data_IF_224025320754
#
_entry.id   IF_224025320754
#
_cell.length_a   1.000
_cell.length_b   1.000
_cell.length_c   1.000
_cell.angle_alpha   90.00
_cell.angle_beta   90.00
_cell.angle_gamma   90.00
#
_symmetry.space_group_name_H-M   'P 1'
#
loop_
_entity.id
_entity.type
_entity.pdbx_description
1 polymer ?
#
# COMPACT_ATOMS: atom_id res chain seq x y z
N UNK A 1 -44.65 -33.23 -23.30
CA UNK A 1 -45.10 -32.91 -21.46
C UNK A 1 -44.09 -33.44 -20.88
N UNK A 2 -44.30 -34.90 -20.22
CA UNK A 2 -42.98 -35.34 -19.31
C UNK A 2 -41.85 -34.91 -19.71
N UNK A 3 -40.82 -34.80 -20.38
CA UNK A 3 -39.62 -34.70 -20.75
C UNK A 3 -39.26 -33.06 -20.42
N UNK A 4 -40.14 -32.03 -20.22
CA UNK A 4 -39.98 -30.75 -19.74
C UNK A 4 -40.65 -30.66 -18.21
N UNK A 5 -40.94 -31.58 -17.81
CA UNK A 5 -40.52 -31.48 -16.21
C UNK A 5 -39.82 -31.94 -15.43
N UNK A 6 -39.04 -32.75 -16.08
CA UNK A 6 -37.50 -33.61 -15.63
C UNK A 6 -36.42 -32.08 -16.08
N UNK A 7 -36.36 -31.36 -16.75
CA UNK A 7 -35.63 -30.05 -16.74
C UNK A 7 -35.98 -29.11 -15.67
N UNK A 8 -37.25 -29.05 -15.23
CA UNK A 8 -37.61 -28.23 -14.11
C UNK A 8 -37.12 -28.66 -12.65
N UNK A 9 -37.10 -30.24 -12.44
CA UNK A 9 -36.83 -30.48 -11.24
C UNK A 9 -35.31 -31.02 -11.15
N UNK A 10 -34.96 -30.86 -12.27
CA UNK A 10 -32.99 -30.66 -11.96
C UNK A 10 -32.87 -28.91 -12.20
N UNK A 11 -33.38 -27.94 -12.84
CA UNK A 11 -33.05 -26.98 -12.12
C UNK A 11 -33.67 -26.09 -10.70
N UNK A 12 -34.65 -27.03 -10.06
CA UNK A 12 -34.76 -26.65 -8.93
C UNK A 12 -34.02 -26.78 -7.82
N UNK A 13 -33.39 -28.36 -7.92
CA UNK A 13 -32.68 -29.06 -7.14
C UNK A 13 -31.59 -28.15 -6.76
N UNK A 14 -30.92 -27.12 -7.84
CA UNK A 14 -29.84 -26.11 -7.21
C UNK A 14 -30.33 -24.89 -6.83
N UNK A 15 -31.66 -24.85 -6.20
CA UNK A 15 -32.49 -23.53 -5.66
C UNK A 15 -32.38 -24.34 -3.81
N UNK A 16 -32.05 -25.39 -3.61
CA UNK A 16 -32.46 -26.08 -2.10
C UNK A 16 -31.20 -26.68 -1.70
N UNK A 17 -29.92 -25.77 -1.15
CA UNK A 17 -29.33 -26.31 -0.05
C UNK A 17 -28.18 -27.40 -0.84
N UNK A 18 -27.65 -27.58 -1.72
CA UNK A 18 -26.53 -27.79 -1.52
C UNK A 18 -25.61 -26.25 -1.11
N UNK A 19 -25.01 -26.38 0.04
CA UNK A 19 -24.20 -25.79 0.13
C UNK A 19 -22.72 -26.52 0.07
N UNK A 20 -22.50 -25.61 -1.23
CA UNK A 20 -20.99 -25.76 -1.97
C UNK A 20 -20.24 -25.74 -1.03
N UNK A 21 -19.27 -26.34 -0.27
CA UNK A 21 -18.27 -26.09 0.71
C UNK A 21 -17.92 -24.81 0.14
N UNK A 22 -17.87 -23.63 0.87
CA UNK A 22 -16.87 -22.53 0.31
C UNK A 22 -15.67 -22.40 0.16
N UNK A 23 -14.93 -23.74 0.40
CA UNK A 23 -13.53 -24.03 0.41
C UNK A 23 -12.88 -25.10 -1.09
N UNK A 24 -13.58 -25.43 -1.72
CA UNK A 24 -13.60 -25.47 -3.24
C UNK A 24 -13.04 -24.11 -4.27
N UNK A 25 -11.82 -23.90 -3.95
CA UNK A 25 -11.43 -22.67 -4.95
C UNK A 25 -11.26 -23.53 -6.56
N UNK A 26 -12.02 -22.99 -7.23
CA UNK A 26 -12.26 -23.57 -8.46
C UNK A 26 -10.85 -23.11 -9.41
N UNK A 27 -10.09 -22.34 -9.10
CA UNK A 27 -8.68 -22.17 -9.38
C UNK A 27 -8.20 -22.84 -8.74
N UNK A 28 -7.10 -23.67 -9.43
CA UNK A 28 -6.08 -24.00 -8.21
C UNK A 28 -4.98 -23.10 -8.55
N UNK A 29 -3.84 -23.33 -7.31
CA UNK A 29 -2.28 -22.75 -7.30
C UNK A 29 -1.74 -22.60 -8.53
N UNK A 30 -1.85 -23.68 -9.27
CA UNK A 30 -1.00 -23.81 -10.52
C UNK A 30 -1.65 -22.93 -11.66
N UNK A 31 -3.15 -22.58 -11.47
CA UNK A 31 -3.67 -22.30 -12.55
C UNK A 31 -3.65 -20.62 -12.28
N UNK A 32 -3.53 -19.97 -10.82
CA UNK A 32 -3.19 -18.81 -10.46
C UNK A 32 -1.69 -18.74 -11.11
N UNK A 33 -0.94 -18.89 -10.73
CA UNK A 33 -0.02 -18.80 -11.00
C UNK A 33 0.04 -18.63 -12.87
N UNK A 34 0.05 -19.36 -13.62
CA UNK A 34 -0.06 -19.49 -14.78
C UNK A 34 -0.91 -18.39 -15.76
N UNK A 35 -1.87 -18.08 -14.90
CA UNK A 35 -3.09 -16.68 -15.54
C UNK A 35 -2.09 -15.40 -14.88
N UNK A 36 -1.62 -15.49 -13.51
CA UNK A 36 -0.60 -14.12 -13.31
C UNK A 36 1.05 -14.21 -14.29
N UNK A 37 1.25 -15.11 -14.44
CA UNK A 37 2.26 -14.88 -15.74
C UNK A 37 1.56 -14.43 -16.95
N UNK A 38 1.05 -15.04 -17.43
CA UNK A 38 0.39 -14.52 -19.16
C UNK A 38 -0.35 -13.18 -18.67
N UNK A 39 -0.91 -12.59 -17.78
CA UNK A 39 -1.09 -10.65 -17.58
C UNK A 39 -0.06 -10.08 -17.12
N UNK A 40 1.14 -10.63 -16.05
CA UNK A 40 2.20 -10.20 -16.06
C UNK A 40 2.89 -9.64 -17.44
N UNK A 41 2.99 -10.70 -18.61
CA UNK A 41 4.09 -10.44 -19.81
C UNK A 41 2.88 -9.38 -20.55
N UNK A 42 1.53 -9.52 -20.57
CA UNK A 42 0.68 -8.54 -21.14
C UNK A 42 0.96 -7.49 -20.25
N UNK A 43 0.85 -6.75 -18.95
CA UNK A 43 1.08 -5.56 -18.73
C UNK A 43 2.90 -5.21 -18.61
N UNK A 44 3.53 -6.22 -19.01
CA UNK A 44 4.80 -5.36 -19.18
C UNK A 44 5.62 -5.23 -20.83
N UNK A 45 4.45 -5.78 -21.81
CA UNK A 45 4.51 -5.51 -23.22
C UNK A 45 3.74 -3.95 -23.20
N UNK A 46 2.71 -3.71 -22.33
CA UNK A 46 1.68 -2.72 -22.60
C UNK A 46 2.63 -1.48 -22.33
N UNK A 47 2.92 -1.54 -20.98
CA UNK A 47 3.84 -0.50 -20.21
C UNK A 47 4.98 -0.33 -20.31
N UNK A 48 6.18 -1.59 -20.79
CA UNK A 48 7.50 -1.75 -20.39
C UNK A 48 7.97 -1.43 -18.93
N UNK A 49 8.96 -2.34 -18.60
CA UNK A 49 9.46 -2.17 -16.96
C UNK A 49 10.66 -1.40 -17.39
N UNK A 50 10.81 -0.49 -16.01
CA UNK A 50 11.88 0.39 -15.70
C UNK A 50 13.33 -0.50 -15.72
N UNK A 51 14.03 0.27 -16.42
CA UNK A 51 15.67 -0.19 -16.36
C UNK A 51 16.08 -0.33 -15.35
N UNK A 52 16.18 1.05 -14.22
CA UNK A 52 17.20 1.29 -13.39
C UNK A 52 17.27 -0.18 -11.80
N UNK A 53 17.85 -0.97 -12.06
CA UNK A 53 18.39 -1.70 -11.09
C UNK A 53 18.16 -1.62 -9.62
N UNK A 54 18.89 -0.35 -9.28
CA UNK A 54 18.69 0.05 -7.83
C UNK A 54 17.12 0.70 -7.92
N UNK A 55 16.15 1.20 -8.02
CA UNK A 55 14.75 1.31 -7.87
C UNK A 55 13.62 0.11 -7.97
N UNK A 56 14.30 -0.82 -9.35
CA UNK A 56 13.72 -2.41 -8.93
C UNK A 56 14.44 -3.39 -7.42
N UNK A 57 15.39 -2.87 -7.46
CA UNK A 57 16.12 -3.77 -6.04
C UNK A 57 15.28 -3.01 -5.21
N UNK A 58 15.08 -1.59 -4.31
CA UNK A 58 14.22 -0.74 -3.52
C UNK A 58 12.73 -1.29 -3.55
N UNK A 59 11.88 -1.23 -4.87
CA UNK A 59 10.62 -2.00 -4.33
C UNK A 59 10.86 -3.22 -3.77
N UNK A 60 11.90 -4.07 -4.84
CA UNK A 60 11.50 -5.91 -4.17
C UNK A 60 11.83 -5.92 -3.41
N UNK A 61 12.75 -4.94 -2.54
CA UNK A 61 13.20 -5.09 -0.75
C UNK A 61 12.09 -4.75 -0.15
N UNK A 62 11.48 -3.83 0.21
CA UNK A 62 10.33 -3.83 0.59
C UNK A 62 8.83 -4.65 0.76
N UNK A 63 8.50 -5.07 -1.17
CA UNK A 63 7.89 -5.93 -1.18
C UNK A 63 8.15 -7.41 -0.56
N UNK A 64 9.57 -8.01 -0.29
CA UNK A 64 9.86 -9.00 0.15
C UNK A 64 10.07 -9.02 1.64
N UNK A 65 10.07 -7.75 2.84
CA UNK A 65 9.83 -7.91 3.74
C UNK A 65 8.51 -7.48 4.42
N UNK A 66 7.81 -7.15 3.81
CA UNK A 66 6.21 -7.47 3.89
C UNK A 66 5.94 -8.66 4.18
N UNK A 67 6.25 -9.58 2.70
CA UNK A 67 5.68 -11.27 2.23
C UNK A 67 6.32 -11.68 3.59
N UNK A 68 7.61 -11.62 3.82
CA UNK A 68 8.18 -12.37 5.25
C UNK A 68 7.58 -12.47 6.33
N UNK A 69 6.49 -11.50 6.22
CA UNK A 69 5.81 -11.50 7.94
C UNK A 69 3.81 -11.82 7.26
N UNK A 70 3.66 -12.29 6.26
CA UNK A 70 1.95 -12.32 5.31
C UNK A 70 2.22 -14.15 5.67
N UNK A 71 0.80 -14.58 5.58
CA UNK A 71 0.06 -15.53 6.08
C UNK A 71 0.18 -16.56 4.75
N UNK A 72 0.52 -15.72 3.59
CA UNK A 72 0.62 -16.74 2.30
C UNK A 72 1.69 -16.63 1.24
N UNK A 73 2.63 -17.70 2.12
CA UNK A 73 4.05 -18.01 2.04
C UNK A 73 4.00 -19.08 0.56
N UNK A 74 2.82 -19.89 0.43
CA UNK A 74 2.74 -20.74 -0.90
C UNK A 74 3.17 -19.83 -2.08
N UNK A 75 3.40 -18.96 -2.63
CA UNK A 75 4.01 -18.16 -3.72
C UNK A 75 5.19 -17.66 -3.80
N UNK A 76 5.66 -17.52 -5.14
CA UNK A 76 6.88 -16.63 -5.37
C UNK A 76 6.12 -15.56 -5.61
N UNK A 77 6.75 -14.48 -4.41
CA UNK A 77 6.30 -13.10 -5.20
C UNK A 77 7.18 -12.30 -5.55
N UNK A 78 6.88 -11.72 -7.03
CA UNK A 78 7.49 -10.45 -7.71
C UNK A 78 6.70 -9.36 -7.73
N UNK A 79 8.20 -8.47 -7.37
CA UNK A 79 7.89 -7.43 -7.49
C UNK A 79 8.54 -6.43 -8.58
N UNK A 80 7.84 -5.71 -9.32
CA UNK A 80 8.38 -5.16 -11.01
C UNK A 80 7.83 -3.06 -10.59
N UNK A 81 8.82 -2.31 -11.14
CA UNK A 81 7.98 -1.29 -11.65
C UNK A 81 8.10 -0.76 -13.03
N UNK A 82 6.81 -0.53 -14.06
CA UNK A 82 6.37 -0.45 -14.54
C UNK A 82 6.64 0.69 -15.29
N UNK A 83 6.67 1.61 -16.32
CA UNK A 83 7.04 2.85 -16.66
C UNK A 83 5.88 3.40 -17.31
N UNK A 84 5.16 3.65 -16.53
CA UNK A 84 4.07 4.62 -16.81
C UNK A 84 3.73 5.90 -15.42
N UNK A 85 3.68 7.45 -15.76
CA UNK A 85 3.31 8.12 -15.27
C UNK A 85 2.32 8.22 -14.30
N UNK A 86 1.47 7.61 -14.65
CA UNK A 86 -0.06 6.74 -13.70
C UNK A 86 0.34 6.70 -11.91
N UNK A 87 -0.08 7.53 -11.16
CA UNK A 87 0.02 7.16 -9.80
C UNK A 87 -0.87 5.74 -9.66
N UNK A 88 -0.18 4.25 -9.59
CA UNK A 88 -1.09 3.07 -9.63
C UNK A 88 0.12 1.99 -9.19
N UNK A 89 -0.77 1.26 -8.35
CA UNK A 89 0.08 -0.15 -8.40
C UNK A 89 -1.41 -1.38 -8.82
N UNK A 90 -0.71 -2.37 -8.90
CA UNK A 90 -1.47 -3.66 -9.18
C UNK A 90 -0.93 -5.01 -8.58
N UNK A 91 -1.72 -5.39 -7.74
CA UNK A 91 -1.59 -7.14 -7.54
C UNK A 91 -2.28 -7.79 -8.82
N UNK A 92 -1.85 -8.62 -9.29
CA UNK A 92 -2.24 -9.52 -10.63
C UNK A 92 -2.38 -11.43 -9.46
N UNK A 93 -2.89 -12.07 -10.13
CA UNK A 93 -3.02 -13.58 -9.68
C UNK A 93 -1.26 -14.27 -9.76
N UNK A 94 -1.02 -15.26 -8.34
CA UNK A 94 0.39 -15.78 -8.29
C UNK A 94 1.04 -15.07 -7.72
N UNK A 95 1.05 -13.97 -7.41
CA UNK A 95 2.11 -13.25 -6.53
C UNK A 95 3.01 -12.11 -7.69
N UNK A 96 2.64 -11.71 -8.51
CA UNK A 96 3.12 -10.61 -9.01
C UNK A 96 2.46 -9.60 -8.75
N UNK A 97 2.91 -8.51 -8.74
CA UNK A 97 2.58 -6.89 -7.87
C UNK A 97 3.54 -6.18 -9.03
N UNK A 98 2.83 -5.22 -9.15
CA UNK A 98 3.36 -3.85 -10.24
C UNK A 98 3.38 -2.68 -9.52
N UNK A 99 4.06 -1.92 -9.56
CA UNK A 99 4.16 -0.13 -9.18
C UNK A 99 4.56 0.76 -10.18
N UNK A 100 3.99 1.82 -10.71
CA UNK A 100 3.83 2.53 -11.68
C UNK A 100 5.03 3.27 -11.28
N UNK A 101 5.64 4.32 -12.10
CA UNK A 101 6.65 4.99 -11.84
C UNK A 101 6.29 6.50 -11.41
N UNK A 102 5.12 6.84 -11.91
CA UNK A 102 4.41 7.95 -11.23
C UNK A 102 3.82 7.83 -10.05
N UNK A 103 3.99 6.80 -8.90
CA UNK A 103 3.25 6.12 -8.08
C UNK A 103 4.67 6.54 -7.19
N UNK A 104 5.62 6.09 -7.29
CA UNK A 104 6.80 6.10 -6.58
C UNK A 104 7.65 7.54 -6.42
N UNK A 105 7.08 8.45 -8.18
CA UNK A 105 7.77 9.78 -7.74
C UNK A 105 6.34 10.50 -6.91
N UNK A 106 5.01 9.97 -6.60
CA UNK A 106 3.97 10.22 -5.64
C UNK A 106 4.69 10.23 -4.17
N UNK A 107 5.33 9.06 -4.08
CA UNK A 107 5.72 8.48 -2.27
C UNK A 107 6.75 8.40 -2.89
N UNK A 108 7.64 9.37 -1.98
CA UNK A 108 8.89 9.30 -2.20
C UNK A 108 9.29 8.15 -0.96
N UNK A 109 9.15 8.17 0.23
CA UNK A 109 9.38 7.40 1.01
C UNK A 109 9.44 6.06 1.33
N UNK A 110 10.13 4.91 1.40
CA UNK A 110 9.51 3.50 1.90
C UNK A 110 8.70 3.06 2.60
N UNK A 111 8.28 3.66 3.79
CA UNK A 111 7.11 3.73 4.57
C UNK A 111 6.09 4.08 3.85
N UNK A 112 5.80 5.63 2.54
CA UNK A 112 4.47 5.42 1.81
C UNK A 112 4.07 4.22 1.13
N UNK A 113 5.71 4.07 0.66
CA UNK A 113 5.49 2.76 -0.78
C UNK A 113 5.11 1.58 -0.05
N UNK A 114 5.60 0.90 1.37
CA UNK A 114 4.69 -0.15 2.01
C UNK A 114 3.64 -0.17 2.37
N UNK A 115 2.94 1.39 2.65
CA UNK A 115 1.80 1.42 2.78
C UNK A 115 0.47 0.49 1.45
N UNK A 116 1.54 0.99 0.46
CA UNK A 116 0.91 0.59 -0.70
C UNK A 116 0.85 -1.03 -1.40
N UNK A 117 1.91 -1.08 -1.27
CA UNK A 117 2.45 -2.34 -1.50
C UNK A 117 2.23 -3.68 -0.43
N UNK A 118 1.49 -3.35 1.05
CA UNK A 118 1.15 -3.97 1.81
C UNK A 118 -0.51 -4.14 1.52
N UNK A 119 -1.20 -3.20 1.31
CA UNK A 119 -2.57 -3.39 0.39
C UNK A 119 -2.93 -4.57 -0.49
N UNK A 120 -2.13 -4.45 -1.46
CA UNK A 120 -1.75 -5.55 -3.26
C UNK A 120 -1.07 -6.62 -2.19
N UNK A 121 -0.45 -6.69 -1.40
CA UNK A 121 -0.03 -7.98 -0.98
C UNK A 121 -1.42 -8.69 0.09
N UNK A 122 -2.13 -7.51 0.54
CA UNK A 122 -3.63 -7.84 0.99
C UNK A 122 -4.51 -8.94 0.08
N UNK A 123 -4.56 -8.10 -1.27
CA UNK A 123 -5.38 -8.74 -2.20
C UNK A 123 -4.78 -9.42 -2.62
N UNK A 124 -3.04 -10.19 -2.53
CA UNK A 124 -3.07 -11.39 -2.83
C UNK A 124 -3.04 -12.61 -1.83
N UNK A 125 -2.87 -11.88 -0.84
CA UNK A 125 -3.18 -13.19 0.47
C UNK A 125 -4.73 -13.52 0.63
N UNK A 126 -5.51 -12.69 0.60
CA UNK A 126 -7.14 -13.09 0.32
C UNK A 126 -7.61 -13.25 -1.16
N UNK A 127 -6.96 -13.37 -2.23
CA UNK A 127 -7.06 -14.20 -3.59
C UNK A 127 -8.34 -13.35 -3.81
N UNK A 128 -8.40 -11.77 -4.02
CA UNK A 128 -9.51 -11.39 -4.19
C UNK A 128 -9.36 -11.67 -5.74
N UNK A 129 -8.58 -11.34 -6.69
CA UNK A 129 -8.38 -10.96 -8.15
C UNK A 129 -9.02 -12.59 -8.26
N UNK A 130 -8.81 -13.29 -7.70
CA UNK A 130 -8.77 -14.95 -8.16
C UNK A 130 -10.48 -15.31 -7.66
N UNK A 131 -10.93 -14.75 -6.87
CA UNK A 131 -12.33 -14.54 -6.24
C UNK A 131 -13.17 -13.94 -7.22
N UNK A 132 -12.57 -12.97 -8.02
CA UNK A 132 -13.51 -11.87 -8.43
C UNK A 132 -13.97 -12.85 -10.06
N UNK A 133 -12.66 -13.30 -10.52
CA UNK A 133 -12.33 -14.58 -11.70
C UNK A 133 -13.66 -15.21 -11.89
N UNK A 134 -13.69 -15.83 -10.69
CA UNK A 134 -14.80 -17.17 -10.16
C UNK A 134 -16.04 -16.76 -10.54
N UNK A 135 -16.45 -15.28 -9.71
CA UNK A 135 -17.56 -15.00 -9.79
C UNK A 135 -18.22 -14.81 -11.21
N UNK A 136 -16.87 -14.31 -12.12
CA UNK A 136 -17.44 -13.66 -13.48
C UNK A 136 -17.20 -15.06 -14.07
N UNK A 137 -16.45 -16.00 -14.19
CA UNK A 137 -17.04 -17.01 -14.52
C UNK A 137 -18.39 -18.31 -14.58
N UNK A 138 -18.84 -18.03 -13.10
CA UNK A 138 -20.25 -18.44 -12.90
C UNK A 138 -21.09 -17.63 -13.49
N UNK A 139 -20.97 -16.33 -13.67
CA UNK A 139 -21.88 -15.58 -14.55
C UNK A 139 -21.75 -16.09 -16.08
N UNK A 140 -20.76 -15.95 -16.64
CA UNK A 140 -20.24 -16.50 -17.86
C UNK A 140 -21.28 -17.78 -18.25
N UNK A 141 -20.74 -19.01 -17.55
CA UNK A 141 -21.26 -19.76 -17.65
C UNK A 141 -22.54 -19.92 -16.97
N UNK A 142 -23.18 -19.24 -16.96
CA UNK A 142 -24.69 -19.65 -16.81
C UNK A 142 -25.32 -18.54 -17.84
N UNK A 143 -24.42 -17.80 -18.58
CA UNK A 143 -24.73 -17.04 -19.62
C UNK A 143 -24.76 -17.99 -21.01
N UNK A 144 -23.86 -18.40 -20.98
CA UNK A 144 -23.26 -19.78 -22.22
C UNK A 144 -24.50 -20.73 -21.86
N UNK A 145 -24.91 -21.09 -21.00
CA UNK A 145 -25.80 -22.31 -20.73
C UNK A 145 -27.42 -21.75 -21.56
N UNK A 146 -27.70 -20.06 -20.89
CA UNK A 146 -28.29 -19.74 -21.84
C UNK A 146 -28.48 -19.00 -23.51
N UNK A 147 -27.13 -18.57 -24.03
CA UNK A 147 -27.11 -18.18 -24.79
C UNK A 147 -26.28 -18.91 -26.40
N UNK A 148 -26.37 -19.98 -26.11
CA UNK A 148 -25.12 -20.74 -26.59
C UNK A 148 -23.97 -20.30 -27.14
N UNK A 149 -22.86 -19.72 -26.10
CA UNK A 149 -21.37 -19.91 -26.67
C UNK A 149 -20.71 -18.20 -27.46
N UNK A 150 -19.68 -18.04 -26.56
CA UNK A 150 -18.37 -17.86 -26.51
C UNK A 150 -17.56 -18.09 -25.64
N UNK A 151 -16.29 -18.94 -25.59
CA UNK A 151 -15.20 -19.23 -25.25
C UNK A 151 -14.88 -18.48 -24.32
N UNK A 152 -14.38 -18.94 -22.60
CA UNK A 152 -13.80 -18.06 -21.73
C UNK A 152 -12.29 -18.51 -21.64
N UNK A 153 -11.74 -17.57 -21.72
CA UNK A 153 -9.91 -17.26 -21.82
C UNK A 153 -9.88 -16.55 -20.50
N UNK A 154 -9.24 -17.30 -19.02
CA UNK A 154 -8.70 -17.20 -17.97
C UNK A 154 -7.85 -15.98 -17.99
N UNK A 155 -6.44 -15.55 -18.56
CA UNK A 155 -6.62 -14.32 -18.76
C UNK A 155 -6.70 -13.04 -18.90
N UNK A 156 -7.66 -13.31 -19.98
CA UNK A 156 -8.45 -12.35 -20.36
C UNK A 156 -9.37 -11.46 -19.35
N UNK A 157 -9.98 -12.53 -18.86
CA UNK A 157 -10.76 -12.08 -17.60
C UNK A 157 -9.96 -12.01 -16.00
N UNK A 158 -8.69 -12.48 -15.95
CA UNK A 158 -7.86 -11.88 -15.01
C UNK A 158 -7.53 -10.32 -15.23
N UNK A 159 -7.44 -9.93 -16.47
CA UNK A 159 -7.09 -8.75 -17.03
C UNK A 159 -8.42 -8.11 -16.68
N UNK A 160 -9.44 -8.11 -16.93
CA UNK A 160 -11.18 -7.97 -17.07
C UNK A 160 -11.30 -7.64 -15.29
N UNK A 161 -11.20 -8.85 -14.26
CA UNK A 161 -11.09 -8.58 -13.12
C UNK A 161 -10.46 -7.68 -12.60
N UNK A 162 -8.93 -7.28 -13.13
CA UNK A 162 -8.25 -5.82 -12.53
C UNK A 162 -8.57 -4.75 -13.00
N UNK A 163 -9.24 -4.55 -13.95
CA UNK A 163 -9.90 -2.84 -14.38
C UNK A 163 -11.44 -2.96 -13.85
N UNK A 164 -11.89 -4.06 -13.27
CA UNK A 164 -13.16 -3.98 -12.65
C UNK A 164 -13.37 -3.54 -11.31
N UNK A 165 -11.82 -3.16 -10.94
CA UNK A 165 -11.69 -3.03 -9.10
C UNK A 165 -12.24 -4.04 -8.16
N UNK A 166 -12.08 -3.72 -7.00
CA UNK A 166 -12.42 -4.68 -5.54
C UNK A 166 -13.73 -4.60 -4.98
N UNK A 167 -14.37 -5.18 -4.68
CA UNK A 167 -15.50 -5.02 -3.80
C UNK A 167 -15.05 -3.93 -2.83
N UNK A 168 -16.58 -3.64 -1.45
CA UNK A 168 -16.30 -2.76 -0.49
C UNK A 168 -15.38 -3.92 0.71
N UNK A 169 -15.92 -4.96 0.08
CA UNK A 169 -15.33 -5.98 1.12
C UNK A 169 -13.43 -6.73 1.30
N UNK A 170 -13.78 -6.56 -0.20
CA UNK A 170 -12.16 -6.70 -0.59
C UNK A 170 -11.27 -5.82 0.24
N UNK A 171 -11.28 -4.67 -0.25
CA UNK A 171 -10.90 -3.14 0.21
C UNK A 171 -10.77 -3.02 1.64
N UNK A 172 -11.77 -3.92 2.52
CA UNK A 172 -11.45 -3.92 3.60
C UNK A 172 -10.72 -4.48 4.34
N UNK A 173 -10.52 -5.28 3.94
CA UNK A 173 -9.72 -6.96 3.89
C UNK A 173 -8.48 -6.75 4.08
N UNK A 174 -7.83 -6.18 2.54
CA UNK A 174 -6.84 -5.54 2.29
C UNK A 174 -6.25 -4.43 2.81
N UNK A 175 -7.30 -3.42 3.28
CA UNK A 175 -6.54 -2.52 4.43
C UNK A 175 -6.18 -2.87 5.62
N UNK A 176 -6.76 -3.87 6.32
CA UNK A 176 -6.49 -4.91 7.48
C UNK A 176 -5.16 -5.42 7.02
N UNK A 177 -5.33 -6.29 6.06
CA UNK A 177 -4.12 -6.92 6.19
C UNK A 177 -2.76 -6.05 5.71
N UNK A 178 -2.83 -5.04 5.14
CA UNK A 178 -1.77 -4.45 4.63
C UNK A 178 -1.39 -3.67 6.19
N UNK A 179 -2.32 -2.80 6.51
CA UNK A 179 -2.04 -2.14 8.06
C UNK A 179 -1.25 -3.51 8.98
N UNK A 180 -1.68 -4.43 9.65
CA UNK A 180 -0.82 -5.56 9.79
C UNK A 180 0.22 -5.91 9.45
N UNK A 181 0.42 -6.53 8.04
CA UNK A 181 1.73 -6.74 7.53
C UNK A 181 2.90 -5.58 7.38
N UNK A 182 2.49 -4.03 6.81
CA UNK A 182 3.73 -3.03 7.58
C UNK A 182 3.92 -2.86 9.14
N UNK A 183 2.95 -2.83 9.92
CA UNK A 183 3.66 -2.83 10.87
C UNK A 183 4.61 -3.97 11.79
N UNK A 184 3.99 -5.49 10.79
CA UNK A 184 4.61 -6.26 11.79
C UNK A 184 6.01 -6.57 11.18
N UNK A 185 6.14 -6.25 9.77
CA UNK A 185 7.76 -5.96 9.26
C UNK A 185 8.36 -4.92 9.42
N UNK A 186 7.98 -3.68 10.26
CA UNK A 186 8.50 -2.55 11.31
C UNK A 186 8.58 -1.29 10.15
N UNK A 187 7.51 -1.06 9.23
CA UNK A 187 7.53 -0.19 8.56
C UNK A 187 6.79 0.95 9.53
N UNK A 188 6.84 2.09 9.11
CA UNK A 188 6.11 2.90 10.06
C UNK A 188 4.93 2.87 10.16
N UNK A 189 4.08 3.22 10.92
CA UNK A 189 2.56 2.51 11.78
C UNK A 189 1.70 3.77 10.95
N UNK A 190 1.87 4.67 10.50
CA UNK A 190 1.00 5.70 9.87
C UNK A 190 1.03 5.70 8.35
N UNK A 191 2.30 4.41 7.66
CA UNK A 191 2.21 4.47 6.52
C UNK A 191 1.47 4.34 5.38
N UNK A 192 -0.02 3.92 5.97
CA UNK A 192 -1.44 3.42 5.31
C UNK A 192 -2.29 4.83 5.49
N UNK A 193 -2.26 5.43 6.58
CA UNK A 193 -3.21 6.74 6.50
C UNK A 193 -2.30 7.43 5.76
N UNK A 194 -1.10 8.16 5.61
CA UNK A 194 -0.56 8.71 5.02
C UNK A 194 -0.79 8.29 3.22
N UNK A 195 -0.71 7.20 2.83
CA UNK A 195 -0.84 6.79 1.54
C UNK A 195 -2.38 6.85 1.50
N UNK A 196 -3.29 6.41 1.50
CA UNK A 196 -4.21 6.97 1.58
C UNK A 196 -5.19 8.64 1.72
N UNK A 197 -4.45 9.31 2.72
CA UNK A 197 -4.88 10.62 2.68
C UNK A 197 -3.90 11.12 1.40
N UNK A 198 -2.79 11.19 1.15
CA UNK A 198 -1.89 11.73 -0.14
C UNK A 198 -2.98 11.35 -1.32
N UNK A 199 -3.27 10.00 -1.70
CA UNK A 199 -4.06 9.65 -2.81
C UNK A 199 -5.11 10.92 -2.69
N UNK A 200 -6.21 10.93 -1.40
CA UNK A 200 -7.45 11.34 -1.60
C UNK A 200 -7.00 13.36 -1.83
N UNK A 201 -6.02 13.71 -1.37
CA UNK A 201 -5.19 15.08 -1.71
C UNK A 201 -5.41 15.26 -3.64
N UNK A 202 -4.65 14.17 -4.10
CA UNK A 202 -4.53 13.81 -5.10
C UNK A 202 -5.61 13.88 -6.10
N UNK A 203 -6.73 13.07 -5.65
CA UNK A 203 -8.06 12.93 -6.19
C UNK A 203 -9.14 14.62 -6.06
N UNK A 204 -8.42 14.97 -5.39
CA UNK A 204 -9.16 16.28 -4.70
C UNK A 204 -8.53 17.80 -5.92
N UNK A 205 -6.91 17.79 -6.05
CA UNK A 205 -6.28 17.96 -6.64
C UNK A 205 -6.91 18.31 -8.38
N UNK A 206 -6.62 16.95 -8.81
CA UNK A 206 -6.68 16.36 -10.39
C UNK A 206 -8.22 16.17 -10.76
N UNK A 207 -9.11 16.13 -9.79
CA UNK A 207 -10.36 15.54 -10.13
C UNK A 207 -10.14 14.05 -10.30
N UNK A 208 -11.22 13.28 -10.18
CA UNK A 208 -11.18 11.57 -10.49
C UNK A 208 -10.95 11.20 -11.72
N UNK A 209 -9.75 10.59 -11.99
CA UNK A 209 -9.52 10.43 -13.53
C UNK A 209 -10.20 9.09 -13.99
N UNK A 210 -10.84 8.50 -13.39
CA UNK A 210 -11.76 7.40 -13.90
C UNK A 210 -10.71 5.84 -13.88
N UNK A 211 -9.00 5.84 -14.13
CA UNK A 211 -8.55 5.30 -13.51
C UNK A 211 -7.42 5.51 -12.59
N UNK A 212 -6.35 4.21 -12.47
CA UNK A 212 -5.70 4.63 -11.27
C UNK A 212 -6.05 3.92 -9.85
N UNK A 213 -5.35 3.59 -8.94
CA UNK A 213 -5.39 3.46 -7.41
C UNK A 213 -7.10 4.26 -6.93
N UNK A 214 -7.28 5.20 -7.22
CA UNK A 214 -8.67 5.72 -6.92
C UNK A 214 -9.90 5.00 -7.63
N UNK A 215 -9.72 4.80 -8.50
CA UNK A 215 -10.75 4.03 -9.34
C UNK A 215 -11.10 2.58 -8.86
N UNK A 216 -10.17 2.19 -8.88
CA UNK A 216 -10.10 0.87 -8.36
C UNK A 216 -10.14 0.06 -7.03
N UNK A 217 -9.90 1.14 -6.24
CA UNK A 217 -10.19 1.10 -4.44
C UNK A 217 -10.94 2.42 -4.04
N UNK A 218 -11.84 2.40 -3.53
CA UNK A 218 -13.66 3.67 -2.80
C UNK A 218 -12.97 3.56 -1.83
N UNK A 219 -13.79 4.53 -1.29
CA UNK A 219 -14.25 5.26 0.05
C UNK A 219 -13.22 5.70 1.01
N UNK A 220 -12.35 6.29 0.64
CA UNK A 220 -11.70 7.14 1.42
C UNK A 220 -11.25 7.34 3.10
N UNK A 221 -12.63 8.42 2.76
CA UNK A 221 -12.98 8.60 4.40
C UNK A 221 -13.24 7.47 5.30
N UNK A 222 -13.79 6.41 5.00
CA UNK A 222 -14.18 5.22 6.07
C UNK A 222 -12.91 4.50 5.83
N UNK A 223 -11.93 4.42 4.86
CA UNK A 223 -10.77 3.86 4.67
C UNK A 223 -9.68 4.53 6.28
N UNK A 224 -9.73 5.90 6.10
CA UNK A 224 -8.95 6.99 6.98
C UNK A 224 -9.62 6.42 8.56
N UNK A 225 -10.93 6.35 8.83
CA UNK A 225 -11.74 6.02 10.12
C UNK A 225 -11.44 4.63 10.67
N UNK A 226 -11.35 3.78 9.42
CA UNK A 226 -10.71 2.20 10.05
C UNK A 226 -9.37 2.13 10.32
N UNK A 227 -8.59 2.99 9.61
CA UNK A 227 -6.32 3.32 10.12
C UNK A 227 -6.98 3.82 11.19
N UNK A 228 -7.29 4.99 11.39
CA UNK A 228 -7.31 5.88 12.79
C UNK A 228 -7.67 4.65 14.11
N UNK A 229 -8.65 4.26 13.76
CA UNK A 229 -8.76 3.42 14.97
C UNK A 229 -8.22 1.73 15.07
N UNK A 230 -7.41 1.19 14.35
CA UNK A 230 -6.41 0.79 14.30
C UNK A 230 -5.27 1.26 15.01
N UNK A 231 -4.81 2.32 14.64
CA UNK A 231 -3.68 3.56 15.21
C UNK A 231 -3.80 4.13 16.54
N UNK A 232 -5.08 4.00 16.89
CA UNK A 232 -5.45 4.46 18.26
C UNK A 232 -5.45 3.36 19.63
N UNK A 233 -5.14 2.14 18.81
CA UNK A 233 -5.04 0.78 19.64
C UNK A 233 -3.18 0.63 19.87
N UNK A 234 -2.45 1.39 19.02
CA UNK A 234 -0.76 1.16 19.22
C UNK A 234 -0.84 2.34 20.28
N UNK A 235 -1.00 3.17 21.05
CA UNK A 235 -0.57 4.24 21.87
C UNK A 235 0.73 4.76 20.99
N UNK A 236 0.92 5.23 19.68
CA UNK A 236 1.93 5.98 19.49
C UNK A 236 1.82 7.07 20.37
N UNK A 237 3.56 7.38 20.44
CA UNK A 237 4.21 8.44 21.09
C UNK A 237 5.57 8.76 20.46
N UNK A 238 6.21 9.79 20.25
CA UNK A 238 5.75 11.04 19.93
C UNK A 238 4.41 11.09 19.49
N UNK A 239 3.11 11.88 19.69
CA UNK A 239 2.13 12.39 19.61
C UNK A 239 2.16 13.43 18.01
N UNK A 240 1.34 13.65 17.42
CA UNK A 240 1.11 14.86 16.07
C UNK A 240 0.12 15.55 16.63
N UNK A 241 0.27 16.95 16.19
CA UNK A 241 -1.15 17.82 16.66
C UNK A 241 -0.72 18.70 15.52
N UNK A 242 -1.93 19.45 15.29
CA UNK A 242 -1.78 20.82 13.81
C UNK A 242 -2.68 21.39 14.20
N UNK A 243 -2.11 23.06 13.97
CA UNK A 243 -2.61 23.78 14.32
C UNK A 243 -3.39 24.45 13.66
N UNK A 244 -4.69 25.65 13.34
CA UNK A 244 -5.45 26.25 12.52
C UNK A 244 -4.59 26.65 11.34
N UNK A 245 -2.78 27.30 11.61
CA UNK A 245 -1.87 27.75 10.30
C UNK A 245 -1.44 26.79 9.77
N UNK A 246 -1.51 24.96 10.18
CA UNK A 246 -1.24 24.37 9.09
C UNK A 246 0.04 23.38 9.50
N UNK A 247 0.92 24.13 10.72
CA UNK A 247 1.78 23.80 11.15
C UNK A 247 1.71 22.55 12.07
N UNK A 248 2.31 21.32 11.75
CA UNK A 248 2.33 20.09 12.34
C UNK A 248 3.56 19.97 13.33
N UNK A 249 3.19 19.93 14.60
CA UNK A 249 4.10 19.46 15.30
C UNK A 249 3.93 18.51 16.48
N UNK A 250 5.35 17.69 16.47
CA UNK A 250 5.35 16.08 17.16
C UNK A 250 6.45 16.59 18.64
N UNK A 251 5.35 16.06 19.25
CA UNK A 251 5.04 16.27 20.85
C UNK A 251 5.52 15.00 21.95
N UNK A 252 6.21 15.00 22.82
CA UNK A 252 6.85 13.87 23.20
C UNK A 252 7.52 14.70 25.02
N UNK A 253 6.55 14.53 25.85
CA UNK A 253 6.64 15.70 27.40
C UNK A 253 6.89 16.70 26.76
N UNK A 254 8.33 17.49 27.17
CA UNK A 254 8.78 18.72 27.36
C UNK A 254 9.14 19.12 25.64
N UNK A 255 9.73 18.03 25.09
CA UNK A 255 10.33 17.76 23.78
C UNK A 255 9.56 18.33 22.40
N UNK A 256 9.78 19.25 21.51
CA UNK A 256 8.30 19.21 20.27
C UNK A 256 9.03 19.45 19.11
N UNK A 257 8.89 19.21 18.02
CA UNK A 257 9.48 19.31 16.62
C UNK A 257 8.36 20.26 15.55
N UNK A 258 8.56 21.32 15.23
CA UNK A 258 7.42 21.69 14.12
C UNK A 258 8.27 21.49 12.97
N UNK A 259 7.49 21.02 12.07
CA UNK A 259 7.05 21.13 10.51
C UNK A 259 6.29 22.23 10.10
N UNK A 260 6.40 23.18 8.90
CA UNK A 260 5.75 24.57 8.68
C UNK A 260 5.71 24.21 7.03
N UNK A 261 6.53 23.29 6.64
CA UNK A 261 6.37 23.69 4.95
C UNK A 261 6.07 22.51 4.47
N UNK A 262 4.97 22.92 3.49
CA UNK A 262 4.82 21.38 2.18
C UNK A 262 5.74 21.44 1.35
N UNK A 263 6.90 20.49 0.66
CA UNK A 263 7.47 20.98 -0.22
C UNK A 263 6.58 19.12 -1.67
N UNK A 264 6.18 19.68 -2.64
CA UNK A 264 5.64 18.88 -3.33
C UNK A 264 4.13 18.08 -2.79
N UNK A 265 3.93 17.12 -2.60
CA UNK A 265 2.79 16.06 -2.07
C UNK A 265 3.01 15.57 -0.42
N UNK A 266 4.03 16.49 -0.01
CA UNK A 266 4.59 16.28 1.67
C UNK A 266 4.49 17.45 2.19
N UNK A 267 2.94 17.61 2.89
CA UNK A 267 2.42 18.43 3.49
C UNK A 267 2.92 18.06 4.92
N UNK A 268 3.59 19.23 5.53
CA UNK A 268 3.90 19.07 7.47
C UNK A 268 3.12 18.16 7.95
N UNK A 269 1.79 17.67 7.89
CA UNK A 269 1.11 16.94 8.45
C UNK A 269 1.66 15.37 8.37
N UNK A 270 1.98 15.45 7.19
CA UNK A 270 2.59 13.51 6.45
C UNK A 270 4.12 13.04 6.88
N UNK A 271 4.64 14.45 7.05
CA UNK A 271 6.17 14.72 7.59
C UNK A 271 6.31 14.43 9.11
N UNK A 272 5.17 15.23 9.46
CA UNK A 272 5.34 14.67 11.00
C UNK A 272 5.07 13.76 11.68
N UNK A 273 3.62 12.81 10.86
CA UNK A 273 3.51 11.61 11.30
C UNK A 273 4.90 10.18 10.84
N UNK A 274 5.39 10.70 9.74
CA UNK A 274 6.84 10.02 9.64
C UNK A 274 7.41 10.12 10.53
N UNK A 275 8.07 11.40 11.12
CA UNK A 275 8.95 11.80 12.42
C UNK A 275 8.45 10.99 13.19
N UNK A 276 7.42 11.22 13.72
CA UNK A 276 6.37 10.74 14.89
C UNK A 276 6.42 9.43 15.13
N UNK A 277 6.13 8.60 13.71
CA UNK A 277 5.94 6.88 13.53
C UNK A 277 7.37 6.13 13.64
N UNK A 278 8.65 6.74 13.06
CA UNK A 278 10.21 6.25 12.92
C UNK A 278 10.45 6.34 14.43
N UNK A 279 10.06 7.33 15.21
CA UNK A 279 10.86 7.47 16.80
C UNK A 279 9.82 6.56 17.59
N UNK A 280 8.65 6.36 17.35
CA UNK A 280 8.03 5.22 17.46
C UNK A 280 8.74 4.01 17.60
N UNK A 281 9.21 3.60 16.89
CA UNK A 281 9.85 2.23 16.32
C UNK A 281 11.32 2.64 16.63
N UNK A 282 11.78 3.74 17.01
CA UNK A 282 13.25 3.79 17.58
C UNK A 282 13.27 2.95 19.01
N UNK A 283 12.27 4.14 19.82
CA UNK A 283 12.11 3.54 20.97
C UNK A 283 10.75 1.76 21.16
N UNK A 284 10.88 0.96 20.51
CA UNK A 284 10.78 -0.27 20.41
C UNK A 284 12.12 -0.80 20.38
N UNK A 285 12.80 -0.41 19.91
CA UNK A 285 14.31 -0.46 20.18
C UNK A 285 14.55 -1.21 21.64
N UNK A 286 15.96 -1.95 22.15
CA UNK A 286 16.00 -2.69 22.85
C UNK A 286 16.65 -1.73 24.11
N UNK A 287 17.79 -1.03 23.07
CA UNK A 287 18.11 0.18 23.86
C UNK A 287 18.49 1.31 22.28
N UNK A 288 17.96 2.57 22.83
CA UNK A 288 18.28 3.62 22.21
C UNK A 288 19.52 4.44 22.50
N UNK A 289 20.79 5.04 21.52
CA UNK A 289 21.60 5.50 21.01
C UNK A 289 21.78 6.47 20.32
N UNK A 290 21.70 7.93 21.11
CA UNK A 290 21.86 9.03 20.21
C UNK A 290 22.93 9.35 19.45
N UNK A 291 24.22 8.43 19.01
CA UNK A 291 24.82 8.68 18.35
C UNK A 291 24.44 7.96 16.60
N UNK A 292 23.77 7.40 17.09
CA UNK A 292 23.06 6.66 15.22
C UNK A 292 22.33 7.94 14.88
N UNK A 293 22.01 8.32 14.81
CA UNK A 293 21.37 9.58 14.10
C UNK A 293 22.43 10.22 12.98
N UNK A 294 21.97 10.05 11.87
CA UNK A 294 22.48 9.80 10.59
C UNK A 294 22.05 10.97 9.51
N UNK A 295 22.92 12.60 8.73
CA UNK A 295 22.25 12.59 7.83
C UNK A 295 22.73 12.40 6.23
N UNK A 296 21.88 11.88 5.36
CA UNK A 296 22.79 11.84 4.30
C UNK A 296 22.06 13.00 2.58
N UNK A 297 22.68 13.51 2.18
CA UNK A 297 22.61 14.55 2.03
C UNK A 297 22.37 14.20 0.52
N UNK A 298 21.77 15.10 -0.37
CA UNK A 298 21.47 14.99 -1.95
C UNK A 298 21.29 15.96 -2.25
N UNK A 299 20.68 16.33 -3.88
CA UNK A 299 21.50 17.29 -4.59
C UNK A 299 19.76 18.71 -4.16
N UNK A 300 18.80 18.42 -3.49
CA UNK A 300 17.59 19.27 -3.55
C UNK A 300 17.19 18.92 -1.69
N UNK A 301 17.30 17.93 -1.15
CA UNK A 301 16.98 17.53 0.08
C UNK A 301 18.00 16.78 1.07
N UNK A 302 18.08 16.93 2.14
CA UNK A 302 18.83 15.90 2.91
C UNK A 302 17.88 14.91 3.64
N UNK A 303 18.43 13.35 4.17
CA UNK A 303 17.68 12.41 4.84
C UNK A 303 18.14 12.50 5.98
N UNK A 304 17.21 11.93 7.08
CA UNK A 304 17.91 12.33 8.44
C UNK A 304 17.03 10.77 8.92
N UNK A 305 18.21 9.63 9.44
CA UNK A 305 18.43 7.95 9.28
C UNK A 305 18.55 7.87 10.94
N UNK A 306 18.03 7.01 12.10
CA UNK A 306 18.32 6.28 13.09
C UNK A 306 18.78 4.93 12.10
N UNK A 307 19.50 4.72 12.46
CA UNK A 307 20.15 2.85 11.32
C UNK A 307 19.49 2.93 10.39
N UNK A 308 18.52 2.05 10.12
CA UNK A 308 17.68 1.70 8.72
C UNK A 308 16.20 2.19 8.79
N UNK A 309 15.86 3.32 9.79
CA UNK A 309 14.73 3.76 9.77
C UNK A 309 14.86 5.15 9.33
N UNK A 310 14.65 5.60 8.36
CA UNK A 310 14.19 7.25 7.92
C UNK A 310 13.25 7.82 8.67
N UNK A 311 13.88 9.14 9.60
CA UNK A 311 13.11 9.71 10.27
C UNK A 311 12.11 10.76 9.93
N UNK A 312 13.15 11.63 9.02
CA UNK A 312 12.99 12.97 8.19
C UNK A 312 13.41 13.12 7.09
N UNK A 313 13.26 13.55 6.05
CA UNK A 313 13.37 14.11 4.89
C UNK A 313 13.17 15.79 5.18
N UNK A 314 14.49 16.74 4.69
CA UNK A 314 14.11 18.21 4.98
C UNK A 314 14.60 18.73 3.63
N UNK A 315 13.97 20.07 3.26
CA UNK A 315 14.22 20.48 2.17
C UNK A 315 15.26 21.93 2.10
N UNK A 316 14.73 22.67 1.14
CA UNK A 316 15.47 23.99 0.92
C UNK A 316 14.71 25.00 1.87
N UNK A 317 13.47 25.14 1.69
CA UNK A 317 12.15 26.09 1.86
C UNK A 317 12.18 25.63 4.05
N UNK A 318 12.65 24.44 4.42
CA UNK A 318 12.90 24.36 5.68
C UNK A 318 13.97 24.78 6.38
N UNK A 319 15.33 25.15 5.47
CA UNK A 319 16.49 25.39 6.37
C UNK A 319 16.56 27.13 6.71
N UNK A 320 15.43 27.84 6.14
CA UNK A 320 15.41 29.51 6.29
C UNK A 320 16.02 29.83 7.71
N UNK A 321 17.59 30.75 7.56
CA UNK A 321 18.04 31.04 8.67
C UNK A 321 19.60 29.90 9.16
N UNK A 322 19.34 29.18 7.98
CA UNK A 322 20.32 27.87 8.16
C UNK A 322 21.52 28.29 6.97
N UNK A 323 22.57 28.15 7.13
CA UNK A 323 23.27 28.16 5.87
C UNK A 323 23.17 27.63 4.55
N UNK A 324 22.79 26.06 4.85
CA UNK A 324 22.40 25.29 4.02
C UNK A 324 21.46 24.36 4.60
N UNK A 325 20.73 23.10 3.74
CA UNK A 325 19.88 22.12 4.07
C UNK A 325 20.65 21.07 5.10
N UNK A 326 22.08 20.91 4.56
CA UNK A 326 22.45 19.88 5.42
C UNK A 326 22.97 20.42 7.12
N UNK A 327 23.41 22.11 6.70
CA UNK A 327 23.36 22.45 8.32
C UNK A 327 22.27 22.29 9.37
N UNK A 328 20.69 22.38 8.69
CA UNK A 328 19.90 22.58 9.47
C UNK A 328 19.69 20.98 9.49
N UNK A 329 19.31 20.03 8.40
CA UNK A 329 19.23 18.46 9.19
C UNK A 329 20.48 18.22 10.10
N UNK A 330 21.89 18.59 10.27
CA UNK A 330 22.62 18.59 11.37
C UNK A 330 21.65 19.43 12.91
N UNK A 331 21.37 19.77 12.34
CA UNK A 331 20.58 20.88 13.78
C UNK A 331 19.42 19.75 14.31
N UNK A 332 18.50 19.62 13.38
CA UNK A 332 17.93 18.49 13.53
C UNK A 332 18.00 17.20 14.39
N UNK A 333 19.39 16.53 13.54
CA UNK A 333 19.93 15.41 13.91
C UNK A 333 20.57 15.60 16.08
N UNK A 334 21.24 17.10 16.32
CA UNK A 334 21.07 17.26 17.62
C UNK A 334 19.70 17.40 18.38
N UNK A 335 18.76 17.58 17.87
CA UNK A 335 17.44 17.70 18.29
C UNK A 335 17.31 16.47 18.92
N UNK A 336 17.16 15.49 18.30
CA UNK A 336 17.26 14.43 17.95
C UNK A 336 17.41 13.65 18.88
N UNK A 337 19.37 13.55 19.10
CA UNK A 337 19.79 13.39 19.99
C UNK A 337 19.13 13.51 21.55
N UNK A 338 19.22 15.18 21.52
CA UNK A 338 18.69 15.37 22.81
C UNK A 338 17.38 14.55 22.92
N UNK A 339 16.19 14.92 22.17
CA UNK A 339 14.90 13.35 22.57
C UNK A 339 15.44 12.28 22.98
N UNK A 340 16.33 11.86 22.36
CA UNK A 340 16.52 10.14 23.27
C UNK A 340 17.00 10.48 24.66
N UNK A 341 17.68 11.73 24.82
CA UNK A 341 18.26 11.56 26.47
C UNK A 341 16.79 11.99 27.30
N UNK A 342 16.05 12.92 26.92
CA UNK A 342 14.59 12.81 27.17
C UNK A 342 13.87 11.76 27.57
N UNK A 343 14.14 10.92 26.54
CA UNK A 343 12.71 9.60 26.91
C UNK A 343 13.83 8.69 27.09
N UNK A 344 14.83 9.11 27.49
CA UNK A 344 15.87 7.39 28.50
C UNK A 344 15.28 7.81 30.30
N UNK A 345 14.57 8.75 30.01
CA UNK A 345 14.40 9.54 31.54
C UNK A 345 12.96 9.65 32.12
#
# INVERSE_FOLDING_TARGET
MRKIFIAICMAVTFFFGVQVPAEAALIGKNQEISMGQEVAAQLENQYGVVQDAALQARVNAIGQRLVAVSDRQDLEYTFKVLNSDEVNALAVPGGFIYVFKGLIDFMPSDDELAGVLGHEIGHVVKRHSVKQIEKQMALTLLTIILTKGQGFILADAAMQALMAGYSRSDERQADEQGFMLTNKAGYNPYSMLITVNKLQDLSELKGNPGYGLFSSHPEPEKRVERVNKALAKMKITPTVTINDGGIATVNEGNWNFNITKTHGTDKPEYRAKLMAGALYLIKKGEQIDETRFITVDNYNYSDIYYDDIHVLRVYEEDAYGFGSISDYAGAVALMLQDWTRAVKY
#
